data_IF_046676387452
#
_entry.id   IF_046676387452
#
_cell.length_a   1.000
_cell.length_b   1.000
_cell.length_c   1.000
_cell.angle_alpha   90.00
_cell.angle_beta   90.00
_cell.angle_gamma   90.00
#
_symmetry.space_group_name_H-M   'P 1'
#
loop_
_entity.id
_entity.type
_entity.pdbx_description
1 polymer ?
#
# COMPACT_ATOMS: atom_id res chain seq x y z
N UNK A 1 -33.10 70.96 27.10
CA UNK A 1 -34.08 70.62 25.63
C UNK A 1 -32.92 69.66 24.76
N UNK A 2 -32.50 68.88 24.76
CA UNK A 2 -32.64 67.44 23.63
C UNK A 2 -31.34 67.40 23.08
N UNK A 3 -30.55 67.09 22.88
CA UNK A 3 -29.03 65.85 22.74
C UNK A 3 -29.49 65.31 21.13
N UNK A 4 -28.47 66.08 19.91
CA UNK A 4 -28.93 65.35 18.74
C UNK A 4 -27.89 64.18 19.01
N UNK A 5 -28.43 62.71 18.48
CA UNK A 5 -27.60 61.76 18.89
C UNK A 5 -27.11 61.82 17.26
N UNK A 6 -25.73 61.56 17.73
CA UNK A 6 -24.68 60.97 16.19
C UNK A 6 -25.13 59.67 15.47
N UNK A 7 -25.90 59.04 14.83
CA UNK A 7 -26.07 57.95 14.28
C UNK A 7 -24.82 57.65 13.53
N UNK A 8 -24.22 57.01 13.48
CA UNK A 8 -23.40 55.85 13.05
C UNK A 8 -24.01 55.22 11.96
N UNK A 9 -23.75 55.62 10.49
CA UNK A 9 -24.03 55.09 9.56
C UNK A 9 -22.75 53.64 9.68
N UNK A 10 -23.43 52.50 9.42
CA UNK A 10 -23.23 51.70 9.08
C UNK A 10 -22.71 51.11 7.68
N UNK A 11 -21.45 51.25 7.36
CA UNK A 11 -21.19 50.99 5.73
C UNK A 11 -21.53 49.99 5.75
N UNK A 12 -22.49 49.42 4.58
CA UNK A 12 -22.82 48.33 3.90
C UNK A 12 -21.67 48.20 3.21
N UNK A 13 -20.66 47.45 3.35
CA UNK A 13 -19.44 46.88 2.38
C UNK A 13 -19.77 45.60 1.48
N UNK A 14 -20.57 46.28 0.32
CA UNK A 14 -20.89 45.36 -0.91
C UNK A 14 -19.46 44.64 -1.06
N UNK A 15 -19.65 43.21 -0.83
CA UNK A 15 -18.66 42.20 -1.30
C UNK A 15 -18.33 42.59 -2.59
N UNK A 16 -17.18 42.73 -2.90
CA UNK A 16 -16.57 43.57 -4.68
C UNK A 16 -16.69 42.03 -5.20
N UNK A 17 -16.87 42.37 -6.43
CA UNK A 17 -17.19 40.90 -7.64
C UNK A 17 -15.88 40.17 -8.07
N UNK A 18 -14.84 40.69 -7.76
CA UNK A 18 -13.53 40.07 -7.64
C UNK A 18 -13.52 38.40 -6.44
N UNK A 19 -13.82 38.69 -4.88
CA UNK A 19 -14.59 38.19 -4.16
C UNK A 19 -15.28 36.67 -4.38
N UNK A 20 -16.15 37.42 -5.06
CA UNK A 20 -16.93 36.44 -5.62
C UNK A 20 -16.68 35.46 -6.77
N UNK A 21 -15.80 35.87 -7.92
CA UNK A 21 -15.18 35.08 -8.57
C UNK A 21 -13.56 34.27 -8.03
N UNK A 22 -13.67 34.68 -7.01
CA UNK A 22 -12.51 34.12 -6.07
C UNK A 22 -13.26 33.07 -5.27
N UNK A 23 -14.23 33.37 -4.93
CA UNK A 23 -15.23 32.00 -4.03
C UNK A 23 -15.76 31.39 -5.06
N UNK A 24 -16.10 31.44 -6.48
CA UNK A 24 -16.41 30.45 -7.84
C UNK A 24 -15.31 29.40 -7.91
N UNK A 25 -14.38 30.25 -7.81
CA UNK A 25 -12.99 29.29 -8.82
C UNK A 25 -12.73 28.75 -7.16
N UNK A 26 -12.20 29.04 -6.03
CA UNK A 26 -12.72 27.87 -4.82
C UNK A 26 -13.80 27.06 -4.71
N UNK A 27 -14.35 27.37 -4.89
CA UNK A 27 -15.89 25.69 -5.08
C UNK A 27 -15.69 25.51 -5.43
N UNK A 28 -15.51 25.56 -7.57
CA UNK A 28 -15.36 24.61 -7.98
C UNK A 28 -14.05 23.65 -8.29
N UNK A 29 -13.21 24.30 -7.57
CA UNK A 29 -12.13 23.09 -7.13
C UNK A 29 -12.32 22.40 -6.02
N UNK A 30 -12.68 22.68 -4.81
CA UNK A 30 -13.80 21.87 -4.04
C UNK A 30 -14.23 20.72 -4.93
N UNK A 31 -15.31 21.24 -5.24
CA UNK A 31 -16.46 20.19 -6.09
C UNK A 31 -15.65 19.29 -7.01
N UNK A 32 -14.56 19.56 -7.53
CA UNK A 32 -14.05 18.87 -8.76
C UNK A 32 -13.31 18.06 -7.92
N UNK A 33 -12.64 17.98 -6.69
CA UNK A 33 -11.82 17.02 -5.41
C UNK A 33 -12.77 16.42 -5.27
N UNK A 34 -14.06 16.67 -4.68
CA UNK A 34 -14.98 15.74 -4.00
C UNK A 34 -15.70 14.55 -4.92
N UNK A 35 -16.17 15.45 -6.09
CA UNK A 35 -16.17 14.75 -7.47
C UNK A 35 -15.41 13.68 -7.92
N UNK A 36 -14.31 13.75 -8.35
CA UNK A 36 -13.16 13.07 -8.29
C UNK A 36 -13.15 11.80 -6.89
N UNK A 37 -13.32 12.13 -5.75
CA UNK A 37 -13.05 11.31 -5.12
C UNK A 37 -14.01 10.65 -4.89
N UNK A 38 -15.26 10.81 -5.17
CA UNK A 38 -16.70 10.01 -5.00
C UNK A 38 -16.53 9.03 -6.47
N UNK A 39 -15.99 9.65 -7.51
CA UNK A 39 -16.00 8.49 -8.56
C UNK A 39 -15.14 7.72 -8.27
N UNK A 40 -14.05 7.59 -7.51
CA UNK A 40 -13.22 6.48 -6.71
C UNK A 40 -13.28 5.41 -5.92
N UNK A 41 -14.85 6.08 -5.23
CA UNK A 41 -15.32 4.69 -5.13
C UNK A 41 -15.56 4.20 -5.00
N UNK A 42 -16.16 3.66 -6.55
CA UNK A 42 -16.70 2.75 -7.28
C UNK A 42 -16.21 1.60 -7.98
N UNK A 43 -14.54 1.93 -7.64
CA UNK A 43 -13.87 1.40 -8.24
C UNK A 43 -13.78 -0.11 -7.47
N UNK A 44 -13.50 -1.54 -7.90
CA UNK A 44 -13.91 -2.69 -7.06
C UNK A 44 -12.09 -2.93 -6.64
N UNK A 45 -11.79 -2.86 -5.44
CA UNK A 45 -10.24 -3.26 -5.39
C UNK A 45 -10.17 -4.13 -5.25
N UNK A 46 -8.82 -4.61 -6.19
CA UNK A 46 -8.58 -5.61 -6.51
C UNK A 46 -7.52 -6.94 -5.28
N UNK A 47 -8.09 -7.67 -5.12
CA UNK A 47 -7.55 -8.57 -3.74
C UNK A 47 -5.93 -8.52 -3.86
N UNK A 48 -5.69 -8.78 -2.16
CA UNK A 48 -3.85 -8.70 -2.05
C UNK A 48 -3.82 -9.80 -3.45
N UNK A 49 -2.67 -9.60 -3.72
CA UNK A 49 -2.12 -10.62 -4.89
C UNK A 49 -0.56 -10.43 -5.05
N UNK A 50 -0.13 -11.63 -4.93
CA UNK A 50 1.99 -11.55 -4.56
C UNK A 50 2.28 -12.31 -5.92
N UNK A 51 3.51 -11.37 -6.21
CA UNK A 51 4.19 -11.82 -7.32
C UNK A 51 5.67 -12.02 -6.14
N UNK A 52 6.55 -13.21 -6.33
CA UNK A 52 7.48 -13.46 -5.65
C UNK A 52 8.76 -13.58 -6.34
N UNK A 53 10.09 -13.48 -5.97
CA UNK A 53 11.15 -13.52 -6.78
C UNK A 53 11.79 -13.57 -5.87
N UNK A 54 12.75 -14.52 -6.13
CA UNK A 54 14.61 -14.71 -6.06
C UNK A 54 15.42 -13.76 -5.90
N UNK A 55 15.69 -13.03 -5.34
CA UNK A 55 16.70 -11.84 -5.70
C UNK A 55 18.41 -12.73 -5.99
N UNK A 56 18.55 -13.14 -4.66
CA UNK A 56 19.78 -13.45 -5.05
C UNK A 56 19.91 -14.81 -3.80
N UNK A 57 20.84 -15.46 -3.82
CA UNK A 57 21.19 -16.73 -2.73
C UNK A 57 22.87 -16.66 -2.23
N UNK A 58 22.70 -16.12 -0.87
CA UNK A 58 24.12 -15.73 -0.16
C UNK A 58 24.70 -17.42 0.82
N UNK A 59 25.60 -17.90 0.61
CA UNK A 59 25.84 -18.81 1.88
C UNK A 59 26.10 -17.91 2.89
N UNK A 60 25.96 -18.54 3.89
CA UNK A 60 26.38 -18.43 5.29
C UNK A 60 27.00 -19.32 5.78
N UNK A 61 27.65 -19.29 6.80
CA UNK A 61 28.08 -20.32 7.85
C UNK A 61 27.41 -21.22 8.34
N UNK A 62 25.91 -20.96 8.49
CA UNK A 62 25.08 -22.02 8.65
C UNK A 62 24.10 -22.29 7.70
N UNK A 63 24.53 -22.35 6.68
CA UNK A 63 23.40 -22.76 5.15
C UNK A 63 23.17 -21.37 4.35
N UNK A 64 22.35 -21.30 3.45
CA UNK A 64 22.11 -20.86 2.28
C UNK A 64 21.23 -19.75 2.59
N UNK A 65 21.01 -18.39 2.22
CA UNK A 65 19.85 -17.36 2.87
C UNK A 65 19.37 -17.14 1.32
N UNK A 66 18.45 -17.60 0.87
CA UNK A 66 17.71 -17.25 -0.08
C UNK A 66 16.75 -15.69 0.17
N UNK A 67 17.28 -14.52 -0.27
CA UNK A 67 16.48 -13.09 -0.73
C UNK A 67 15.49 -13.20 -1.31
N UNK A 68 14.70 -12.70 -1.03
CA UNK A 68 12.72 -12.89 -1.83
C UNK A 68 12.52 -11.79 -1.59
N UNK A 69 11.89 -11.38 -2.68
CA UNK A 69 11.07 -9.69 -3.23
C UNK A 69 9.59 -10.04 -3.36
N UNK A 70 8.83 -9.62 -2.66
CA UNK A 70 7.32 -9.93 -2.48
C UNK A 70 6.56 -8.55 -3.03
N UNK A 71 6.06 -8.70 -4.10
CA UNK A 71 5.49 -7.47 -4.62
C UNK A 71 4.16 -7.61 -4.62
N UNK A 72 3.30 -6.60 -4.00
CA UNK A 72 1.92 -7.09 -3.61
C UNK A 72 1.09 -5.30 -4.58
N UNK A 73 0.54 -6.64 -5.88
CA UNK A 73 -0.17 -6.05 -7.14
C UNK A 73 -1.13 -5.84 -6.82
N UNK A 74 -2.06 -5.76 -5.95
CA UNK A 74 -3.68 -5.89 -5.21
C UNK A 74 -3.72 -4.97 -4.71
N UNK A 75 -4.68 -4.17 -4.89
CA UNK A 75 -5.15 -2.70 -4.09
C UNK A 75 -5.55 -3.15 -2.39
N UNK A 76 -5.84 -4.01 -1.96
CA UNK A 76 -5.84 -4.61 -0.84
C UNK A 76 -4.37 -4.98 -0.20
N UNK A 77 -4.36 -4.56 1.32
CA UNK A 77 -3.25 -4.95 1.85
C UNK A 77 -3.03 -6.28 3.05
N UNK A 78 -2.03 -6.63 2.81
CA UNK A 78 -1.93 -8.14 3.68
C UNK A 78 -1.11 -7.92 4.73
N UNK A 79 -2.13 -8.23 6.19
CA UNK A 79 -1.76 -8.17 7.38
C UNK A 79 -0.77 -10.24 7.76
N UNK A 80 0.42 -10.52 8.07
CA UNK A 80 0.73 -11.81 8.69
C UNK A 80 1.11 -12.50 7.36
N UNK A 81 1.54 -12.22 6.46
CA UNK A 81 1.77 -12.94 5.00
C UNK A 81 2.37 -13.71 5.69
N UNK A 82 2.12 -14.96 5.52
CA UNK A 82 2.93 -16.17 5.69
C UNK A 82 3.33 -16.82 4.65
N UNK A 83 5.16 -17.17 3.91
CA UNK A 83 5.31 -17.90 2.79
C UNK A 83 5.87 -18.97 3.19
N UNK A 84 5.86 -20.27 2.80
CA UNK A 84 6.71 -21.39 2.22
C UNK A 84 7.46 -21.53 1.62
N UNK A 85 8.38 -21.96 1.24
CA UNK A 85 9.81 -22.08 0.11
C UNK A 85 10.34 -23.93 0.80
N UNK A 86 9.67 -24.71 -0.57
CA UNK A 86 10.26 -26.06 -0.28
C UNK A 86 11.47 -25.88 -1.33
N UNK A 87 12.54 -26.72 -0.70
CA UNK A 87 13.10 -27.43 -2.08
C UNK A 87 13.18 -28.99 -2.21
N UNK A 88 12.42 -28.84 -3.65
CA UNK A 88 12.94 -30.34 -4.30
C UNK A 88 14.14 -31.16 -4.95
N UNK A 89 14.17 -31.85 -4.94
CA UNK A 89 15.09 -33.09 -5.53
C UNK A 89 15.17 -33.91 -5.81
N UNK A 90 14.84 -34.16 -7.16
CA UNK A 90 13.94 -35.36 -8.17
C UNK A 90 12.31 -35.55 -7.59
N UNK A 91 12.07 -34.67 -7.66
CA UNK A 91 10.35 -34.53 -7.66
C UNK A 91 9.79 -34.86 -6.00
N UNK A 92 11.03 -35.28 -4.89
CA UNK A 92 10.75 -34.79 -3.33
C UNK A 92 11.15 -33.91 -2.65
N UNK A 93 10.15 -33.69 -1.63
CA UNK A 93 10.46 -32.41 -0.73
C UNK A 93 11.67 -32.96 0.01
N UNK A 94 12.91 -32.10 0.12
CA UNK A 94 13.97 -32.51 0.84
C UNK A 94 13.88 -31.49 2.09
N UNK A 95 13.56 -30.02 2.03
CA UNK A 95 14.01 -28.89 3.05
C UNK A 95 12.61 -28.32 2.96
N UNK A 96 12.17 -27.48 3.76
CA UNK A 96 11.12 -26.75 3.92
C UNK A 96 11.33 -25.55 4.69
N UNK A 97 11.09 -24.22 4.04
CA UNK A 97 11.35 -23.30 5.11
C UNK A 97 9.94 -22.06 5.08
N UNK A 98 10.16 -21.74 6.28
CA UNK A 98 9.04 -20.61 6.19
C UNK A 98 9.22 -18.94 5.98
N UNK A 99 8.22 -18.13 6.22
CA UNK A 99 9.48 -16.55 6.43
C UNK A 99 7.59 -15.85 6.63
N UNK A 100 7.96 -14.89 7.53
CA UNK A 100 6.00 -14.34 7.53
C UNK A 100 6.82 -12.94 7.84
N UNK A 101 5.78 -12.22 6.67
CA UNK A 101 5.86 -10.92 6.77
C UNK A 101 4.89 -10.05 7.64
N UNK A 102 4.69 -9.35 8.90
CA UNK A 102 4.13 -8.41 9.23
C UNK A 102 2.75 -7.63 8.56
N UNK A 103 3.65 -7.15 7.48
CA UNK A 103 2.68 -6.07 6.65
C UNK A 103 3.71 -6.47 5.47
N UNK A 104 2.46 -5.76 4.29
CA UNK A 104 2.56 -6.06 3.30
C UNK A 104 1.77 -4.80 2.33
N UNK A 105 1.60 -3.56 2.51
CA UNK A 105 0.54 -2.85 1.69
C UNK A 105 0.64 -2.96 0.35
N UNK A 106 -0.81 -2.84 -0.21
CA UNK A 106 -0.99 -2.38 -2.01
C UNK A 106 -0.33 -1.85 -2.50
N UNK A 107 0.26 -2.27 -3.60
CA UNK A 107 0.83 -1.64 -4.96
C UNK A 107 2.16 -1.02 -4.08
N UNK A 108 2.67 -2.47 -3.07
CA UNK A 108 4.07 -1.88 -2.49
C UNK A 108 5.09 -3.55 -2.59
N UNK A 109 6.05 -3.06 -2.68
CA UNK A 109 7.47 -4.62 -2.38
C UNK A 109 7.81 -4.64 -1.40
N UNK A 110 8.50 -5.74 -0.59
CA UNK A 110 9.10 -5.74 0.38
C UNK A 110 10.32 -7.23 0.35
N UNK A 111 10.70 -6.66 1.05
CA UNK A 111 12.04 -7.89 1.27
C UNK A 111 12.28 -8.85 2.48
N UNK A 112 12.38 -10.36 1.87
CA UNK A 112 12.43 -11.41 3.32
C UNK A 112 13.52 -11.89 2.46
N UNK A 113 13.99 -13.19 3.52
CA UNK A 113 14.75 -13.82 3.83
C UNK A 113 14.14 -15.18 4.10
N UNK A 114 14.52 -16.45 3.25
CA UNK A 114 14.18 -17.80 3.72
C UNK A 114 15.74 -18.12 3.90
N UNK A 115 15.61 -19.42 4.96
CA UNK A 115 17.13 -20.21 5.59
C UNK A 115 17.21 -21.38 5.52
N UNK A 116 17.85 -22.03 4.53
CA UNK A 116 18.04 -23.88 4.41
C UNK A 116 19.44 -23.86 4.57
N UNK A 117 19.64 -25.59 4.51
CA UNK A 117 20.52 -25.79 5.34
C UNK A 117 20.93 -26.45 3.64
N UNK A 118 20.55 -26.55 3.03
CA UNK A 118 21.06 -27.20 1.43
C UNK A 118 20.50 -25.82 0.21
N UNK A 119 21.54 -26.14 -0.39
CA UNK A 119 21.93 -25.07 -1.51
C UNK A 119 20.71 -24.99 -2.43
N UNK A 120 19.57 -23.94 -2.14
CA UNK A 120 18.69 -23.63 -2.61
C UNK A 120 18.67 -23.60 -4.71
N UNK A 121 20.43 -22.95 -4.95
CA UNK A 121 20.38 -22.68 -6.32
C UNK A 121 20.97 -24.04 -6.87
N UNK A 122 20.99 -25.14 -6.55
CA UNK A 122 21.30 -26.86 -7.18
C UNK A 122 20.02 -27.45 -6.97
N UNK A 123 18.72 -27.05 -6.46
CA UNK A 123 17.43 -27.95 -6.28
C UNK A 123 16.24 -26.98 -7.07
N UNK A 124 15.08 -27.54 -6.83
CA UNK A 124 13.96 -26.56 -7.74
C UNK A 124 13.42 -26.00 -6.34
N UNK A 125 13.44 -24.92 -5.93
CA UNK A 125 13.18 -24.03 -5.00
C UNK A 125 11.29 -23.49 -5.47
N UNK A 126 10.62 -24.32 -4.91
CA UNK A 126 9.11 -23.61 -4.95
C UNK A 126 8.37 -22.44 -3.44
N UNK A 127 8.37 -21.62 -3.86
CA UNK A 127 7.37 -20.60 -3.05
C UNK A 127 6.46 -20.33 -3.46
N UNK A 128 5.22 -20.30 -1.94
CA UNK A 128 4.17 -20.34 -2.43
C UNK A 128 3.66 -19.19 -0.61
N UNK A 129 2.49 -18.03 -1.17
CA UNK A 129 1.93 -18.05 0.24
C UNK A 129 1.07 -18.88 1.01
N UNK A 130 0.91 -19.48 2.05
CA UNK A 130 0.06 -20.04 2.80
C UNK A 130 -1.09 -19.19 3.30
N UNK A 131 -1.13 -17.98 3.63
CA UNK A 131 -2.07 -16.92 4.20
C UNK A 131 -1.69 -15.75 4.54
N UNK A 132 -2.66 -14.66 4.87
CA UNK A 132 -2.88 -13.70 5.28
C UNK A 132 -4.31 -13.15 5.64
N UNK A 133 -3.90 -12.24 6.03
CA UNK A 133 -5.28 -11.21 6.93
C UNK A 133 -5.67 -10.23 6.17
N UNK A 134 -6.59 -10.01 6.13
CA UNK A 134 -7.18 -9.02 5.70
C UNK A 134 -7.26 -7.53 6.57
N UNK A 135 -6.86 -6.63 6.82
CA UNK A 135 -6.95 -5.47 7.87
C UNK A 135 -8.47 -4.77 7.63
#
# INVERSE_FOLDING_TARGET
MATKKSTSARRHHDIPVWEWIVAGIGALLLFSIVAFTIYRIGEARDPAAFTIEVESVVETGGGYLANLRITNTGDETAAGLTLEGKLMQGGEEVETSTATLTYVPANSARDAAMVFTKDPRTMKLEIRPLGFEKP
#
